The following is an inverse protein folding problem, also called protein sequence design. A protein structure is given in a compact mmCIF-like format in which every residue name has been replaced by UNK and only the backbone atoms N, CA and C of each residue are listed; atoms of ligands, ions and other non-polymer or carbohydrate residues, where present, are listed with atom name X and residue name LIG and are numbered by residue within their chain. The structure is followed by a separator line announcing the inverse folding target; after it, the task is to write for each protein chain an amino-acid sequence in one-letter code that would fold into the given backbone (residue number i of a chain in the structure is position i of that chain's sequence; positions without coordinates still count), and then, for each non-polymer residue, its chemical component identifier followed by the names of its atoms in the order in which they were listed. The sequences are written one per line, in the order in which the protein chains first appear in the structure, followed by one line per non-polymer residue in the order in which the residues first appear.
data_IF_381348887160
#
_entry.id   IF_381348887160
#
_cell.length_a   1.000
_cell.length_b   1.000
_cell.length_c   1.000
_cell.angle_alpha   90.00
_cell.angle_beta   90.00
_cell.angle_gamma   90.00
#
_symmetry.space_group_name_H-M   'P 1'
#
loop_
_entity.id
_entity.type
_entity.pdbx_description
1 polymer ?
#
# COMPACT_ATOMS: atom_id res chain seq x y z
N UNK A 1 11.04 42.94 -20.73
CA UNK A 1 10.54 42.86 -19.67
C UNK A 1 9.07 42.35 -19.16
N UNK A 2 8.39 41.82 -20.08
CA UNK A 2 7.55 41.14 -19.77
C UNK A 2 7.51 39.36 -19.66
N UNK A 3 8.07 38.95 -20.09
CA UNK A 3 8.49 37.67 -20.12
C UNK A 3 9.07 36.98 -18.53
N UNK A 4 9.64 37.33 -17.86
CA UNK A 4 9.97 37.25 -16.75
C UNK A 4 9.06 37.61 -15.70
N UNK A 5 8.42 38.60 -15.68
CA UNK A 5 6.95 38.55 -14.71
C UNK A 5 6.12 37.96 -15.53
N UNK A 6 5.94 37.20 -16.18
CA UNK A 6 4.48 36.11 -16.75
C UNK A 6 5.64 35.03 -16.39
N UNK A 7 6.87 34.74 -15.91
CA UNK A 7 7.13 33.21 -15.38
C UNK A 7 7.15 33.75 -14.10
N UNK A 8 7.57 34.36 -13.63
CA UNK A 8 6.71 34.52 -11.64
C UNK A 8 5.63 34.46 -11.65
N UNK A 9 4.35 35.03 -12.48
CA UNK A 9 3.11 34.90 -12.08
C UNK A 9 2.69 33.50 -12.53
N UNK A 10 3.13 32.64 -13.35
CA UNK A 10 3.12 31.23 -13.46
C UNK A 10 3.73 30.28 -12.33
N UNK A 11 4.27 30.82 -11.56
CA UNK A 11 5.12 30.37 -10.42
C UNK A 11 4.45 30.27 -9.42
N UNK A 12 4.12 31.57 -8.81
CA UNK A 12 3.01 32.04 -7.69
C UNK A 12 1.58 31.25 -7.89
N UNK A 13 1.38 31.00 -9.22
CA UNK A 13 -0.06 30.31 -9.30
C UNK A 13 0.29 29.02 -9.55
N UNK A 14 1.61 28.32 -9.31
CA UNK A 14 1.32 26.79 -9.43
C UNK A 14 1.74 26.02 -7.97
N UNK A 15 2.52 27.46 -7.29
CA UNK A 15 2.57 27.45 -6.06
C UNK A 15 1.51 27.55 -5.21
N UNK A 16 0.42 28.24 -5.21
CA UNK A 16 -1.16 28.05 -4.93
C UNK A 16 -2.06 27.33 -5.24
N UNK A 17 -1.48 26.58 -5.92
CA UNK A 17 -2.18 25.55 -6.41
C UNK A 17 -2.02 24.23 -5.78
N UNK A 18 -0.14 24.17 -5.31
CA UNK A 18 0.06 23.08 -4.40
C UNK A 18 -0.43 22.80 -3.38
N UNK A 19 0.03 24.52 -2.49
CA UNK A 19 -0.37 24.44 -1.21
C UNK A 19 -2.27 24.43 -1.21
N UNK A 20 -3.26 24.88 -1.95
CA UNK A 20 -4.57 24.25 -2.30
C UNK A 20 -4.64 23.04 -2.19
N UNK A 21 -3.28 21.97 -2.89
CA UNK A 21 -3.44 20.61 -3.03
C UNK A 21 -3.62 20.13 -2.10
N UNK A 22 -2.13 20.33 -0.91
CA UNK A 22 -1.51 20.18 0.27
C UNK A 22 -2.94 20.56 1.05
N UNK A 23 -3.71 21.36 1.42
CA UNK A 23 -4.83 22.03 2.55
C UNK A 23 -5.36 21.36 1.92
N UNK A 24 -6.49 20.80 0.72
CA UNK A 24 -7.34 19.71 0.51
C UNK A 24 -6.87 18.09 1.06
N UNK A 25 -5.91 17.41 0.78
CA UNK A 25 -5.19 16.60 1.19
C UNK A 25 -5.32 16.41 2.63
N UNK A 26 -5.48 17.40 3.52
CA UNK A 26 -4.77 17.41 5.46
C UNK A 26 -6.63 18.08 5.30
N UNK A 27 -7.39 19.01 4.44
CA UNK A 27 -8.87 18.79 4.97
C UNK A 27 -9.93 17.56 4.68
N UNK A 28 -8.98 16.28 3.87
CA UNK A 28 -9.59 15.12 4.07
C UNK A 28 -9.45 13.95 5.54
N UNK A 29 -8.74 14.85 6.14
CA UNK A 29 -8.49 14.19 7.39
C UNK A 29 -8.53 15.04 8.55
N UNK A 30 -8.44 16.05 8.60
CA UNK A 30 -8.98 17.29 9.76
C UNK A 30 -10.50 16.65 9.98
N UNK A 31 -10.61 17.37 11.36
CA UNK A 31 -11.45 16.84 12.37
C UNK A 31 -12.79 18.13 11.71
N UNK A 32 -14.40 17.25 11.58
CA UNK A 32 -15.58 17.81 11.87
C UNK A 32 -15.63 19.34 12.52
N UNK A 33 -16.32 20.17 12.28
CA UNK A 33 -16.08 21.35 13.15
C UNK A 33 -16.53 20.71 14.57
N UNK A 34 -16.83 19.74 14.88
CA UNK A 34 -17.80 19.14 16.04
C UNK A 34 -16.27 18.40 16.69
N UNK A 35 -15.22 18.12 16.30
CA UNK A 35 -14.02 17.60 16.30
C UNK A 35 -14.25 16.08 16.26
N UNK A 36 -14.63 15.60 15.96
CA UNK A 36 -14.95 14.11 15.00
C UNK A 36 -14.09 14.14 13.99
N UNK A 37 -13.11 13.26 13.43
CA UNK A 37 -12.54 12.45 12.53
C UNK A 37 -13.48 12.03 11.25
N UNK A 38 -13.63 12.55 9.67
CA UNK A 38 -14.38 12.36 8.76
C UNK A 38 -14.59 10.97 8.65
N UNK A 39 -15.35 10.16 9.23
CA UNK A 39 -15.63 8.63 10.08
C UNK A 39 -15.68 7.96 8.67
N UNK A 40 -16.43 8.51 7.71
CA UNK A 40 -16.34 7.66 6.44
C UNK A 40 -15.14 7.04 5.77
N UNK A 41 -13.99 8.20 5.96
CA UNK A 41 -13.29 8.16 4.73
C UNK A 41 -12.11 7.16 5.41
N UNK A 42 -11.77 6.91 6.57
CA UNK A 42 -11.41 6.17 7.96
C UNK A 42 -11.62 5.07 7.44
N UNK A 43 -12.95 4.41 8.05
CA UNK A 43 -13.47 3.13 8.10
C UNK A 43 -14.05 2.47 6.66
N UNK A 44 -14.38 3.43 5.55
CA UNK A 44 -13.55 2.51 4.16
C UNK A 44 -12.43 2.57 3.62
N UNK A 45 -11.48 3.43 4.46
CA UNK A 45 -9.73 2.66 4.17
C UNK A 45 -9.24 1.83 4.68
N UNK A 46 -10.17 1.81 6.16
CA UNK A 46 -10.00 0.78 7.22
C UNK A 46 -10.19 -1.15 6.45
N UNK A 47 -11.80 -0.76 6.62
CA UNK A 47 -12.54 -2.29 5.59
C UNK A 47 -12.10 -2.42 4.24
N UNK A 48 -11.55 -1.25 3.45
CA UNK A 48 -10.52 -1.58 2.00
C UNK A 48 -9.47 -2.25 2.43
N UNK A 49 -8.63 -1.97 3.62
CA UNK A 49 -7.39 -2.28 3.88
C UNK A 49 -7.89 -4.59 4.26
N UNK A 50 -8.68 -4.34 5.33
CA UNK A 50 -8.89 -5.99 5.18
C UNK A 50 -9.12 -6.26 3.96
N UNK A 51 -9.93 -5.55 2.85
CA UNK A 51 -10.08 -6.78 1.70
C UNK A 51 -8.70 -6.93 1.30
N UNK A 52 -7.78 -5.27 0.84
CA UNK A 52 -6.82 -6.27 0.64
C UNK A 52 -5.93 -7.23 1.17
N UNK A 53 -5.85 -7.19 2.73
CA UNK A 53 -5.25 -8.37 3.20
C UNK A 53 -5.85 -9.77 2.75
N UNK A 54 -7.08 -9.93 2.46
CA UNK A 54 -7.55 -11.01 2.18
C UNK A 54 -7.01 -11.41 0.69
N UNK A 55 -7.50 -10.55 0.35
CA UNK A 55 -6.91 -10.47 -1.70
C UNK A 55 -5.23 -11.02 -1.74
N UNK A 56 -4.48 -10.68 -0.82
CA UNK A 56 -2.97 -10.82 -0.90
C UNK A 56 -3.03 -12.12 -0.38
N UNK A 57 -3.49 -12.61 1.12
CA UNK A 57 -3.54 -13.46 1.49
C UNK A 57 -3.92 -14.85 0.47
N UNK A 58 -5.13 -14.93 -0.34
CA UNK A 58 -5.71 -15.60 -0.75
C UNK A 58 -4.80 -15.69 -2.25
N UNK A 59 -4.12 -14.77 -2.86
CA UNK A 59 -3.66 -15.23 -3.66
C UNK A 59 -2.02 -15.70 -3.50
N UNK A 60 -1.70 -15.75 -1.96
CA UNK A 60 -0.26 -16.48 -1.75
C UNK A 60 -0.50 -17.69 -1.33
N UNK A 61 -1.94 -18.14 -0.80
CA UNK A 61 -2.49 -19.52 -0.36
C UNK A 61 -2.81 -19.63 -1.57
N UNK A 62 -3.21 -19.44 -2.67
CA UNK A 62 -3.79 -20.63 -3.89
C UNK A 62 -2.80 -20.50 -4.93
N UNK A 63 -1.38 -19.74 -4.98
CA UNK A 63 -0.54 -19.84 -5.65
C UNK A 63 1.01 -20.47 -5.37
N UNK A 64 0.78 -20.67 -3.43
CA UNK A 64 2.41 -21.42 -3.43
C UNK A 64 2.40 -22.86 -3.76
N UNK A 65 1.49 -23.66 -3.84
CA UNK A 65 1.34 -25.17 -3.83
C UNK A 65 1.78 -24.98 -5.88
N UNK A 66 0.93 -24.75 -6.90
CA UNK A 66 1.65 -24.47 -8.20
C UNK A 66 3.03 -23.54 -8.37
N UNK A 67 3.08 -22.81 -7.60
CA UNK A 67 4.72 -22.36 -7.99
C UNK A 67 5.68 -23.34 -7.65
N UNK A 68 5.59 -24.09 -6.14
CA UNK A 68 6.63 -25.29 -6.06
C UNK A 68 6.51 -25.99 -6.88
N UNK A 69 5.26 -26.36 -7.05
CA UNK A 69 5.11 -27.74 -8.30
C UNK A 69 6.03 -26.92 -9.60
N UNK A 70 5.46 -25.92 -10.21
CA UNK A 70 6.19 -25.31 -11.53
C UNK A 70 7.54 -25.25 -11.52
N UNK A 71 8.33 -24.84 -10.04
CA UNK A 71 9.79 -24.56 -9.54
C UNK A 71 10.69 -25.69 -9.03
N UNK A 72 10.22 -26.72 -9.20
CA UNK A 72 10.20 -28.04 -8.22
C UNK A 72 12.14 -28.70 -8.73
N UNK A 73 12.44 -28.00 -9.99
CA UNK A 73 14.05 -28.03 -10.52
C UNK A 73 14.50 -27.02 -10.65
N UNK A 74 13.96 -26.16 -9.90
CA UNK A 74 14.55 -24.45 -10.04
C UNK A 74 15.62 -24.23 -8.99
N UNK A 75 16.37 -23.22 -9.07
CA UNK A 75 17.55 -23.12 -8.01
C UNK A 75 16.46 -22.36 -6.82
N UNK A 76 16.88 -22.41 -5.66
CA UNK A 76 15.88 -22.42 -4.29
C UNK A 76 15.78 -20.86 -4.10
N UNK A 77 16.68 -19.94 -4.35
CA UNK A 77 16.82 -18.48 -4.98
C UNK A 77 15.82 -17.94 -5.49
N UNK A 78 15.40 -18.41 -6.72
CA UNK A 78 14.32 -18.13 -7.87
C UNK A 78 13.15 -18.83 -7.54
N UNK A 79 13.42 -19.69 -6.89
CA UNK A 79 11.89 -20.11 -6.16
C UNK A 79 10.84 -19.47 -5.38
N UNK A 80 11.90 -19.26 -4.60
CA UNK A 80 11.57 -18.30 -3.09
C UNK A 80 10.95 -16.37 -3.41
N UNK A 81 12.10 -16.20 -4.82
CA UNK A 81 11.50 -14.91 -5.59
C UNK A 81 10.06 -14.95 -6.04
N UNK A 82 10.08 -16.00 -6.77
CA UNK A 82 9.48 -16.16 -7.77
C UNK A 82 7.91 -16.06 -6.81
N UNK A 83 7.93 -17.08 -5.84
CA UNK A 83 7.13 -17.21 -4.85
C UNK A 83 6.44 -16.14 -3.79
N UNK A 84 7.51 -15.02 -3.74
CA UNK A 84 6.95 -13.71 -3.50
C UNK A 84 6.77 -12.69 -3.98
N UNK A 85 7.40 -12.71 -5.26
CA UNK A 85 6.95 -11.98 -6.53
C UNK A 85 5.70 -12.37 -7.10
N UNK A 86 5.18 -13.30 -7.51
CA UNK A 86 4.08 -13.66 -8.39
C UNK A 86 2.80 -12.94 -7.36
N UNK A 87 2.49 -13.87 -6.40
CA UNK A 87 1.36 -13.22 -5.43
C UNK A 87 1.16 -12.09 -5.44
N UNK A 88 1.90 -11.19 -5.60
CA UNK A 88 2.30 -9.82 -4.75
C UNK A 88 1.73 -9.04 -5.77
N UNK A 89 2.46 -9.61 -7.10
CA UNK A 89 2.15 -8.84 -8.28
C UNK A 89 0.44 -9.20 -8.53
N UNK A 90 -0.26 -10.12 -8.64
CA UNK A 90 -1.51 -10.95 -9.08
C UNK A 90 -2.27 -9.96 -8.14
N UNK A 91 -2.10 -10.04 -6.48
CA UNK A 91 -2.86 -9.46 -5.50
C UNK A 91 -2.60 -7.77 -5.73
N UNK A 92 -1.57 -7.34 -6.18
CA UNK A 92 -1.52 -5.61 -6.28
C UNK A 92 -2.11 -5.60 -7.85
N UNK A 93 -2.41 -6.41 -9.11
CA UNK A 93 -3.52 -5.92 -10.02
C UNK A 93 -4.99 -5.76 -9.10
N UNK A 94 -5.33 -6.86 -8.80
CA UNK A 94 -6.68 -7.03 -8.16
C UNK A 94 -7.19 -5.92 -7.54
N UNK A 95 -5.87 -5.69 -6.77
CA UNK A 95 -6.33 -4.21 -5.91
C UNK A 95 -6.27 -3.32 -6.42
N UNK A 96 -5.59 -2.96 -7.63
CA UNK A 96 -5.70 -1.88 -8.41
C UNK A 96 -7.31 -1.66 -8.89
N UNK A 97 -7.74 -2.33 -9.43
CA UNK A 97 -9.18 -2.59 -9.83
C UNK A 97 -10.12 -1.29 -8.73
N UNK A 98 -10.05 -1.52 -7.88
CA UNK A 98 -10.52 -0.47 -6.66
C UNK A 98 -10.20 0.80 -6.75
N UNK A 99 -9.06 1.03 -8.03
CA UNK A 99 -9.05 2.60 -8.12
C UNK A 99 -10.15 2.90 -9.03
N UNK A 100 -10.96 1.76 -9.98
CA UNK A 100 -11.95 2.37 -10.87
C UNK A 100 -13.09 2.87 -9.94
N UNK A 101 -13.47 1.88 -8.92
CA UNK A 101 -14.45 2.53 -7.98
C UNK A 101 -14.55 3.58 -6.64
N UNK A 102 -13.20 3.18 -5.96
CA UNK A 102 -12.63 3.92 -5.09
C UNK A 102 -11.63 4.91 -5.47
N UNK A 103 -12.19 6.51 -4.23
CA UNK A 103 -11.23 7.24 -4.51
C UNK A 103 -10.00 6.93 -4.19
N UNK A 104 -8.98 7.81 -5.05
CA UNK A 104 -7.63 7.26 -4.70
C UNK A 104 -6.80 7.27 -3.60
N UNK A 105 -7.44 8.55 -2.99
CA UNK A 105 -6.88 9.12 -1.54
C UNK A 105 -7.51 7.64 -0.37
N UNK A 106 -8.60 7.13 -0.58
CA UNK A 106 -9.46 5.97 0.43
C UNK A 106 -7.98 4.64 -0.27
N UNK A 107 -7.97 4.76 -1.22
CA UNK A 107 -6.92 3.61 -1.33
C UNK A 107 -5.78 3.68 -0.81
N UNK A 108 -5.31 4.65 -1.00
CA UNK A 108 -3.76 4.73 -0.51
C UNK A 108 -3.49 4.85 1.26
N UNK A 109 -4.70 5.56 1.40
CA UNK A 109 -5.04 5.54 3.12
C UNK A 109 -5.03 3.83 3.70
N UNK A 110 -5.75 2.99 2.52
CA UNK A 110 -5.84 1.42 2.95
C UNK A 110 -4.69 1.02 3.16
N UNK A 111 -3.75 1.12 2.47
CA UNK A 111 -2.38 0.62 2.22
C UNK A 111 -1.38 1.57 3.81
N UNK A 112 -1.83 2.57 3.69
CA UNK A 112 -1.04 2.65 5.42
C UNK A 112 -1.79 1.91 6.65
N UNK A 113 -2.82 1.66 6.24
CA UNK A 113 -3.79 0.89 7.63
C UNK A 113 -3.37 -1.01 7.23
N UNK A 114 -2.74 -0.99 5.98
CA UNK A 114 -2.24 -2.60 5.80
C UNK A 114 -0.63 -2.70 6.30
N UNK A 115 0.14 -1.24 6.25
CA UNK A 115 1.43 -1.21 6.76
C UNK A 115 1.43 -1.16 8.54
N UNK A 116 0.01 -0.68 8.91
CA UNK A 116 0.41 -0.80 10.51
C UNK A 116 -0.38 -1.98 10.96
N UNK A 117 -1.28 -3.08 10.29
CA UNK A 117 -1.68 -4.22 10.35
C UNK A 117 -0.62 -5.31 10.44
N UNK A 118 0.26 -5.23 9.40
CA UNK A 118 1.87 -5.47 9.44
C UNK A 118 2.38 -5.37 10.37
N UNK A 119 2.67 -4.16 10.56
CA UNK A 119 3.98 -3.97 12.17
C UNK A 119 3.04 -4.90 13.56
N UNK A 120 1.81 -4.45 13.15
CA UNK A 120 1.01 -4.83 14.45
C UNK A 120 0.89 -6.88 14.62
N UNK A 121 1.10 -7.24 13.54
CA UNK A 121 1.14 -8.29 13.50
C UNK A 121 2.67 -8.92 13.98
N UNK A 122 3.45 -8.34 13.25
CA UNK A 122 4.91 -8.42 13.35
C UNK A 122 5.36 -8.56 14.75
N UNK A 123 4.82 -7.28 15.77
CA UNK A 123 5.35 -7.28 16.77
C UNK A 123 4.16 -8.27 17.97
N UNK A 124 3.29 -8.85 17.30
CA UNK A 124 2.80 -9.41 18.48
C UNK A 124 3.40 -11.04 17.97
N UNK A 125 3.63 -11.28 16.85
CA UNK A 125 4.34 -12.53 16.66
C UNK A 125 5.52 -12.61 17.23
N UNK A 126 6.15 -11.57 17.31
CA UNK A 126 7.80 -11.53 18.15
C UNK A 126 7.31 -11.95 19.50
N UNK A 127 6.27 -11.05 20.37
CA UNK A 127 6.06 -11.50 21.77
C UNK A 127 5.60 -12.99 21.84
N UNK A 128 4.91 -13.29 20.92
CA UNK A 128 4.50 -14.46 21.32
C UNK A 128 6.08 -15.96 20.58
N UNK A 129 6.53 -15.21 20.18
CA UNK A 129 7.62 -16.54 19.76
C UNK A 129 8.75 -16.55 20.80
N UNK A 130 8.99 -14.94 21.41
CA UNK A 130 9.88 -14.66 22.38
C UNK A 130 10.84 -15.97 23.26
N UNK A 131 10.10 -17.05 23.09
CA UNK A 131 11.01 -18.13 23.71
C UNK A 131 12.03 -19.07 22.92
N UNK A 132 11.29 -19.33 21.71
CA UNK A 132 11.87 -19.46 20.16
C UNK A 132 12.02 -19.08 19.11
N UNK A 133 13.98 -18.86 19.75
CA UNK A 133 14.67 -18.23 18.52
C UNK A 133 14.82 -19.12 17.25
N UNK A 134 14.18 -20.24 16.86
CA UNK A 134 14.52 -20.69 15.82
C UNK A 134 12.89 -20.42 14.81
N UNK A 135 11.91 -20.27 15.81
CA UNK A 135 10.78 -20.18 15.17
C UNK A 135 10.79 -18.39 14.75
N UNK A 136 10.91 -17.79 15.81
CA UNK A 136 11.40 -16.29 15.43
C UNK A 136 12.38 -16.05 13.97
N UNK A 137 13.45 -16.29 13.49
CA UNK A 137 13.55 -16.56 12.65
C UNK A 137 13.26 -16.98 11.51
N UNK A 138 12.66 -17.97 11.50
CA UNK A 138 11.64 -18.00 9.96
C UNK A 138 10.53 -17.61 9.86
N UNK A 139 9.57 -17.21 10.98
CA UNK A 139 8.91 -16.13 11.01
C UNK A 139 9.33 -14.76 10.51
N UNK A 140 10.24 -13.86 10.90
CA UNK A 140 11.02 -13.19 10.28
C UNK A 140 11.10 -13.26 8.63
N UNK A 141 11.98 -14.17 8.19
CA UNK A 141 12.40 -14.65 7.26
C UNK A 141 11.18 -14.63 6.42
N UNK A 142 10.25 -15.30 6.13
CA UNK A 142 8.94 -15.42 5.76
C UNK A 142 8.00 -14.16 5.85
N UNK A 143 8.13 -13.35 7.20
CA UNK A 143 7.15 -12.02 6.83
C UNK A 143 8.17 -10.94 5.95
N UNK A 144 9.73 -10.44 5.83
CA UNK A 144 10.40 -9.89 5.31
C UNK A 144 9.79 -9.78 3.83
N UNK A 145 9.86 -11.58 3.46
CA UNK A 145 9.66 -11.55 1.37
C UNK A 145 8.62 -11.61 1.33
N UNK A 146 7.19 -11.55 1.81
CA UNK A 146 5.90 -11.75 1.59
C UNK A 146 5.42 -10.71 1.94
N UNK A 147 5.42 -9.58 3.15
CA UNK A 147 4.85 -8.54 3.54
C UNK A 147 5.52 -6.81 2.57
N UNK A 148 7.00 -6.89 2.34
CA UNK A 148 6.95 -5.51 2.02
C UNK A 148 6.75 -5.36 0.29
N UNK A 149 6.79 -6.27 -0.07
CA UNK A 149 6.74 -6.63 -1.74
C UNK A 149 5.17 -5.87 -2.11
N UNK A 150 4.10 -6.75 -1.58
CA UNK A 150 2.88 -6.15 -1.95
C UNK A 150 2.91 -4.75 -1.14
N UNK A 151 3.20 -4.57 0.11
CA UNK A 151 3.32 -2.54 0.52
C UNK A 151 3.81 -2.29 -0.63
N UNK A 152 5.15 -2.00 -1.17
CA UNK A 152 5.93 -1.41 -1.99
C UNK A 152 5.15 -1.27 -3.58
N UNK A 153 4.65 -2.45 -3.65
CA UNK A 153 3.79 -2.53 -5.36
C UNK A 153 2.63 -1.66 -4.97
N UNK A 154 1.97 -1.92 -4.11
CA UNK A 154 0.41 -1.16 -3.97
C UNK A 154 0.66 -0.04 -3.51
N UNK A 155 1.33 0.70 -2.80
CA UNK A 155 1.68 2.16 -2.02
C UNK A 155 2.27 2.95 -3.38
N UNK A 156 3.53 2.20 -4.23
CA UNK A 156 3.72 2.90 -5.33
C UNK A 156 2.92 3.03 -6.78
N UNK A 157 2.45 1.91 -7.02
CA UNK A 157 1.19 1.91 -7.98
C UNK A 157 0.06 3.02 -7.66
N UNK A 158 -0.85 2.82 -6.29
CA UNK A 158 -1.29 4.14 -5.90
C UNK A 158 -1.05 5.68 -5.90
N UNK A 159 0.46 5.67 -6.20
CA UNK A 159 0.82 7.05 -5.20
C UNK A 159 0.88 7.40 -7.14
N UNK A 160 1.52 6.10 -8.09
CA UNK A 160 1.99 6.92 -9.55
C UNK A 160 0.21 7.27 -10.15
N UNK A 161 -0.73 6.60 -9.22
CA UNK A 161 -2.22 6.67 -9.82
C UNK A 161 -2.91 8.33 -9.62
N UNK A 162 -2.18 8.39 -8.15
CA UNK A 162 -3.09 9.59 -7.85
C UNK A 162 -1.87 11.09 -8.34
N UNK A 163 -1.11 10.33 -8.39
CA UNK A 163 -0.29 11.43 -9.28
C UNK A 163 -0.58 11.87 -10.84
N UNK A 164 -0.80 11.27 -11.67
CA UNK A 164 -1.21 10.82 -12.43
C UNK A 164 -2.84 11.67 -12.55
N UNK A 165 -3.21 11.29 -12.56
CA UNK A 165 -4.56 11.89 -12.34
C UNK A 165 -4.96 13.18 -11.64
N UNK A 166 -3.80 13.88 -11.13
CA UNK A 166 -3.38 14.93 -10.69
C UNK A 166 -2.61 16.06 -11.92
N UNK A 167 -2.41 15.31 -12.29
CA UNK A 167 -1.58 16.20 -13.62
C UNK A 167 -2.68 16.10 -14.77
N UNK A 168 -3.20 15.78 -15.27
CA UNK A 168 -4.69 16.03 -16.04
C UNK A 168 -5.45 17.09 -15.52
#
# INVERSE_FOLDING_TARGET
MNQDFEKELRRAEREKEQARRVESFWDAFRLTENGHVKSTLLLNSFCLSILFLAVYGAAFFLLTDPIHAWLALAPRAVENLVSALLPALIGTAICALTHLICHPQTVLAAYGWLLLLALASLVTMLLLLRGDSGASVLFLQFFGMMVPVPLLMGFGSSWWLLRRRNSL
#
